data_IF_416634038443
#
_entry.id   IF_416634038443
#
_cell.length_a   1.000
_cell.length_b   1.000
_cell.length_c   1.000
_cell.angle_alpha   90.00
_cell.angle_beta   90.00
_cell.angle_gamma   90.00
#
_symmetry.space_group_name_H-M   'P 1'
#
loop_
_entity.id
_entity.type
_entity.pdbx_description
1 polymer ?
#
# COMPACT_ATOMS: atom_id res chain seq x y z
N UNK A 1 -21.33 20.24 -10.73
CA UNK A 1 -20.54 19.35 -10.17
C UNK A 1 -20.42 19.55 -8.76
N UNK A 2 -20.70 18.35 -7.52
CA UNK A 2 -20.18 18.15 -6.11
C UNK A 2 -18.82 17.68 -6.12
N UNK A 3 -18.06 18.96 -5.06
CA UNK A 3 -17.04 18.70 -4.78
C UNK A 3 -16.44 17.07 -4.41
N UNK A 4 -17.31 16.52 -3.93
CA UNK A 4 -17.45 15.29 -3.21
C UNK A 4 -17.34 13.83 -4.41
N UNK A 5 -17.93 14.21 -6.08
CA UNK A 5 -18.22 13.36 -6.43
C UNK A 5 -16.47 13.66 -7.11
N UNK A 6 -15.72 14.58 -7.40
CA UNK A 6 -14.55 15.20 -8.36
C UNK A 6 -13.58 14.20 -6.81
N UNK A 7 -13.43 14.29 -6.33
CA UNK A 7 -12.55 13.40 -5.21
C UNK A 7 -12.94 12.18 -4.94
N UNK A 8 -14.23 12.12 -5.22
CA UNK A 8 -14.63 10.52 -4.95
C UNK A 8 -14.14 9.80 -6.65
N UNK A 9 -13.64 10.49 -8.05
CA UNK A 9 -12.93 9.83 -9.09
C UNK A 9 -12.01 9.70 -8.92
N UNK A 10 -11.05 10.68 -8.39
CA UNK A 10 -9.32 10.47 -7.78
C UNK A 10 -9.36 9.46 -7.12
N UNK A 11 -10.23 8.73 -6.22
CA UNK A 11 -9.60 7.24 -5.78
C UNK A 11 -9.19 6.15 -6.36
N UNK A 12 -9.68 5.68 -7.30
CA UNK A 12 -9.42 4.76 -8.19
C UNK A 12 -7.61 5.33 -9.47
N UNK A 13 -7.61 7.05 -10.01
CA UNK A 13 -6.61 7.00 -10.32
C UNK A 13 -5.36 6.96 -9.36
N UNK A 14 -5.35 7.53 -8.30
CA UNK A 14 -4.57 7.95 -7.29
C UNK A 14 -4.32 6.07 -6.90
N UNK A 15 -4.40 5.47 -6.29
CA UNK A 15 -4.68 3.81 -6.00
C UNK A 15 -4.23 3.42 -7.40
N UNK A 16 -4.37 3.25 -8.51
CA UNK A 16 -3.35 2.70 -9.71
C UNK A 16 -1.73 3.68 -9.88
N UNK A 17 -1.81 4.38 -9.42
CA UNK A 17 -0.78 4.84 -9.68
C UNK A 17 0.27 4.65 -8.82
N UNK A 18 -0.46 4.69 -7.53
CA UNK A 18 0.29 3.90 -5.91
C UNK A 18 1.26 2.78 -6.86
N UNK A 19 0.03 2.20 -7.13
CA UNK A 19 0.50 0.44 -7.08
C UNK A 19 1.17 0.26 -8.81
N UNK A 20 1.29 1.03 -8.96
CA UNK A 20 2.51 0.85 -10.44
C UNK A 20 3.38 1.06 -9.61
N UNK A 21 3.68 2.19 -9.26
CA UNK A 21 4.78 2.97 -8.48
C UNK A 21 5.90 1.63 -7.59
N UNK A 22 4.68 0.99 -6.75
CA UNK A 22 5.19 -0.14 -6.07
C UNK A 22 5.65 -1.14 -7.31
N UNK A 23 4.87 -1.89 -8.42
CA UNK A 23 5.33 -2.36 -9.49
C UNK A 23 6.37 -2.49 -10.28
N UNK A 24 6.72 -1.28 -10.63
CA UNK A 24 7.56 -0.90 -11.35
C UNK A 24 8.81 -0.89 -9.90
N UNK A 25 9.43 -0.14 -8.97
CA UNK A 25 9.85 -0.31 -8.14
C UNK A 25 10.32 -2.01 -7.80
N UNK A 26 9.70 -2.74 -7.59
CA UNK A 26 9.66 -4.30 -7.39
C UNK A 26 10.19 -5.05 -8.66
N UNK A 27 9.69 -4.70 -9.31
CA UNK A 27 9.97 -5.29 -10.89
C UNK A 27 11.72 -4.62 -11.14
N UNK A 28 11.76 -3.43 -11.48
CA UNK A 28 13.33 -3.00 -11.50
C UNK A 28 14.27 -3.76 -10.49
N UNK A 29 13.84 -3.44 -9.20
CA UNK A 29 15.23 -4.60 -8.51
C UNK A 29 15.05 -6.00 -8.67
N UNK A 30 14.11 -6.88 -8.93
CA UNK A 30 13.87 -8.29 -9.04
C UNK A 30 14.84 -8.40 -10.53
N UNK A 31 15.11 -7.36 -11.25
CA UNK A 31 15.69 -7.60 -12.62
C UNK A 31 16.79 -7.18 -12.96
N UNK A 32 17.38 -6.29 -11.45
CA UNK A 32 18.95 -5.36 -11.51
C UNK A 32 20.10 -6.45 -11.33
N UNK A 33 20.92 -6.32 -12.73
CA UNK A 33 21.60 -7.22 -12.90
C UNK A 33 22.86 -7.77 -11.25
N UNK A 34 23.12 -8.58 -11.09
CA UNK A 34 24.14 -9.03 -9.89
C UNK A 34 25.06 -7.62 -9.91
N UNK A 35 25.98 -6.86 -9.38
CA UNK A 35 27.00 -5.56 -9.16
C UNK A 35 28.11 -6.68 -9.71
N UNK A 36 29.09 -5.91 -10.93
CA UNK A 36 30.10 -6.84 -10.69
C UNK A 36 31.08 -7.33 -9.86
N UNK A 37 31.92 -8.33 -9.47
CA UNK A 37 32.75 -8.56 -8.43
C UNK A 37 33.87 -7.34 -8.02
N UNK A 38 34.20 -6.93 -9.02
CA UNK A 38 35.10 -5.96 -8.78
C UNK A 38 34.62 -4.12 -8.51
N UNK A 39 33.58 -4.33 -8.27
CA UNK A 39 32.86 -2.87 -7.53
C UNK A 39 32.24 -2.94 -6.60
N UNK A 40 32.68 -1.80 -5.94
CA UNK A 40 31.93 -1.21 -4.28
C UNK A 40 30.63 -1.85 -4.19
N UNK A 41 30.02 -1.93 -5.14
CA UNK A 41 28.09 -1.95 -5.38
C UNK A 41 27.71 -0.84 -4.63
N UNK A 42 28.52 0.50 -4.30
CA UNK A 42 27.25 1.44 -3.76
C UNK A 42 26.29 2.07 -5.40
N UNK A 43 26.54 1.49 -6.18
CA UNK A 43 25.94 2.49 -7.34
C UNK A 43 24.24 1.52 -7.23
N UNK A 44 24.98 -0.35 -7.31
CA UNK A 44 23.73 -0.84 -7.37
C UNK A 44 23.10 -0.54 -5.25
N UNK A 45 23.30 -0.62 -4.75
CA UNK A 45 22.76 -0.09 -3.09
C UNK A 45 22.25 0.93 -3.39
N UNK A 46 22.73 1.85 -3.84
CA UNK A 46 21.98 3.27 -3.92
C UNK A 46 20.33 3.19 -4.83
N UNK A 47 20.88 2.18 -6.22
CA UNK A 47 19.69 2.46 -6.91
C UNK A 47 18.86 1.19 -6.12
N UNK A 48 18.96 0.33 -5.31
CA UNK A 48 18.07 -0.18 -4.65
C UNK A 48 17.40 0.66 -3.58
N UNK A 49 17.91 1.36 -3.08
CA UNK A 49 17.93 2.39 -1.88
C UNK A 49 16.74 2.99 -2.54
N UNK A 50 17.21 3.37 -3.82
CA UNK A 50 16.39 4.89 -4.45
C UNK A 50 15.06 3.56 -4.47
N UNK A 51 14.69 2.81 -5.23
CA UNK A 51 13.71 1.75 -5.55
C UNK A 51 13.12 1.66 -4.40
N UNK A 52 13.34 1.20 -3.18
CA UNK A 52 12.85 0.64 -1.96
C UNK A 52 11.88 2.14 -1.79
N UNK A 53 12.80 3.54 -1.83
CA UNK A 53 12.08 4.62 -1.26
C UNK A 53 11.01 4.76 -2.74
N UNK A 54 11.13 4.35 -3.79
CA UNK A 54 9.45 4.57 -4.43
C UNK A 54 9.00 3.61 -4.38
N UNK A 55 8.91 2.32 -3.90
CA UNK A 55 7.84 1.24 -3.89
C UNK A 55 7.30 1.64 -2.47
N UNK A 56 7.75 2.49 -1.20
CA UNK A 56 7.38 2.73 -0.09
C UNK A 56 6.77 3.92 -0.31
N UNK A 57 6.83 5.15 -1.05
CA UNK A 57 6.06 6.42 -1.75
C UNK A 57 4.65 5.49 -2.21
N UNK A 58 4.74 4.81 -3.55
CA UNK A 58 4.14 4.02 -4.00
C UNK A 58 3.01 3.22 -3.19
N UNK A 59 3.55 2.49 -2.02
CA UNK A 59 2.40 2.11 -1.28
C UNK A 59 1.38 2.77 -0.45
N UNK A 60 2.34 3.77 0.11
CA UNK A 60 1.57 5.09 1.27
C UNK A 60 0.39 5.63 -0.19
N UNK A 61 0.58 6.23 -0.76
CA UNK A 61 -0.29 6.51 -2.59
C UNK A 61 -1.45 5.59 -2.59
N UNK A 62 -0.99 4.05 -2.64
CA UNK A 62 -1.93 3.02 -3.03
C UNK A 62 -2.87 3.20 -1.55
N UNK A 63 -2.86 3.24 -0.25
CA UNK A 63 -3.30 2.97 1.01
C UNK A 63 -4.03 4.12 0.97
N UNK A 64 -3.12 5.47 0.89
CA UNK A 64 -4.07 6.69 0.95
C UNK A 64 -5.31 6.89 -0.19
N UNK A 65 -5.44 6.25 -1.46
CA UNK A 65 -6.02 6.61 -2.52
C UNK A 65 -7.06 5.43 -2.19
N UNK A 66 -6.84 4.49 -1.66
CA UNK A 66 -8.31 3.67 -1.59
C UNK A 66 -8.75 3.74 -0.20
N UNK A 67 -8.21 4.50 0.83
CA UNK A 67 -9.00 5.43 1.96
C UNK A 67 -10.20 6.40 1.53
N UNK A 68 -9.52 7.21 0.30
CA UNK A 68 -10.71 8.12 0.00
C UNK A 68 -11.77 7.67 -0.52
N UNK A 69 -12.96 8.54 -0.03
CA UNK A 69 -14.66 8.10 -0.20
C UNK A 69 -14.70 8.06 -1.56
N UNK A 70 -15.09 6.94 -2.24
CA UNK A 70 -15.81 6.96 -3.58
C UNK A 70 -16.75 8.54 -3.62
N UNK A 71 -17.13 8.58 -5.21
CA UNK A 71 -17.92 9.61 -5.53
C UNK A 71 -19.51 8.88 -6.10
N UNK A 72 -20.33 9.77 -5.75
CA UNK A 72 -21.78 9.30 -6.57
C UNK A 72 -21.66 8.43 -7.87
N UNK A 73 -21.48 7.56 -8.26
CA UNK A 73 -21.53 6.50 -9.06
C UNK A 73 -20.38 6.31 -9.83
N UNK A 74 -18.81 6.39 -9.12
CA UNK A 74 -17.91 6.31 -9.49
C UNK A 74 -16.79 5.73 -8.18
N UNK A 75 -15.72 4.71 -8.67
CA UNK A 75 -14.90 4.16 -7.55
C UNK A 75 -15.13 2.84 -6.74
N UNK A 76 -14.40 2.49 -5.79
CA UNK A 76 -14.92 1.30 -5.53
C UNK A 76 -15.55 1.50 -3.84
N UNK A 77 -16.53 1.18 -3.70
CA UNK A 77 -17.52 1.29 -2.34
C UNK A 77 -16.47 0.57 -1.13
N UNK A 78 -16.00 1.22 -0.15
CA UNK A 78 -15.24 0.18 0.69
C UNK A 78 -16.53 0.38 2.06
N UNK A 79 -16.87 -0.16 2.92
CA UNK A 79 -16.95 -0.59 4.05
C UNK A 79 -16.39 0.76 5.22
N UNK A 80 -16.71 1.03 6.22
CA UNK A 80 -15.44 2.21 7.21
C UNK A 80 -15.07 1.45 7.90
N UNK A 81 -14.91 -0.31 8.26
CA UNK A 81 -13.91 -0.71 8.42
C UNK A 81 -12.38 -1.03 7.26
N UNK A 82 -12.78 -1.49 6.19
CA UNK A 82 -12.45 -1.37 5.21
C UNK A 82 -11.23 -0.12 4.68
N UNK A 83 -12.14 0.99 4.85
CA UNK A 83 -10.94 2.28 4.81
C UNK A 83 -10.17 2.38 6.05
N UNK A 84 -10.58 2.16 7.23
CA UNK A 84 -9.59 2.12 8.92
C UNK A 84 -8.51 1.08 8.23
N UNK A 85 -8.53 -0.14 7.95
CA UNK A 85 -7.66 -0.77 7.46
C UNK A 85 -6.37 -0.06 6.36
N UNK A 86 -7.03 0.39 5.31
CA UNK A 86 -6.13 1.53 4.33
C UNK A 86 -5.43 2.61 4.75
N UNK A 87 -6.22 2.81 6.35
CA UNK A 87 -5.83 4.34 7.18
C UNK A 87 -4.59 3.81 7.52
N UNK A 88 -4.83 2.59 8.75
CA UNK A 88 -4.09 2.16 9.25
C UNK A 88 -2.65 1.59 8.55
N UNK A 89 -2.64 0.75 7.14
CA UNK A 89 -1.87 0.71 6.43
C UNK A 89 -0.85 1.69 6.03
N UNK A 90 -1.58 3.44 5.51
CA UNK A 90 -0.88 4.27 5.29
C UNK A 90 0.10 4.82 7.04
N UNK A 91 -0.63 4.68 7.98
CA UNK A 91 0.02 5.52 9.49
C UNK A 91 1.06 4.42 9.88
N UNK A 92 0.89 3.05 9.53
CA UNK A 92 1.82 2.33 9.92
C UNK A 92 3.21 1.91 9.05
N UNK A 93 2.84 2.18 7.66
CA UNK A 93 3.57 2.54 6.59
C UNK A 93 4.60 3.88 7.15
N UNK A 94 3.89 5.26 7.15
CA UNK A 94 4.69 6.16 7.34
C UNK A 94 5.45 6.15 8.60
N UNK A 95 5.05 5.42 10.15
CA UNK A 95 5.47 5.44 11.56
C UNK A 95 6.90 4.33 11.10
N UNK A 96 6.92 3.26 10.02
CA UNK A 96 8.23 2.08 9.77
C UNK A 96 8.92 3.39 9.64
N UNK A 97 9.00 4.15 8.44
CA UNK A 97 10.09 5.28 8.20
C UNK A 97 10.44 6.43 9.33
N UNK A 98 9.38 7.10 10.06
CA UNK A 98 9.74 8.20 11.51
C UNK A 98 10.27 8.04 12.08
N UNK A 99 9.10 6.60 12.72
CA UNK A 99 9.14 5.97 13.81
C UNK A 99 10.36 5.86 14.36
N UNK A 100 11.70 5.39 13.60
CA UNK A 100 12.92 5.41 14.23
C UNK A 100 13.58 6.46 14.57
N UNK A 101 13.37 8.00 13.78
CA UNK A 101 13.68 8.99 14.45
C UNK A 101 13.60 9.80 15.11
N UNK A 102 11.93 9.59 16.08
CA UNK A 102 10.90 10.07 16.69
C UNK A 102 11.18 9.22 18.04
N UNK A 103 12.11 7.96 18.20
CA UNK A 103 12.02 7.57 19.36
C UNK A 103 13.63 6.87 18.94
N UNK A 104 14.26 8.08 18.41
CA UNK A 104 15.71 7.33 18.50
C UNK A 104 16.61 7.80 19.66
N UNK A 105 16.20 7.72 21.05
CA UNK A 105 17.26 8.14 21.89
C UNK A 105 17.06 6.85 22.51
N UNK A 106 15.42 6.16 22.36
CA UNK A 106 15.10 4.90 23.04
C UNK A 106 15.56 3.70 22.09
N UNK A 107 15.52 3.84 20.73
CA UNK A 107 16.49 3.01 19.85
C UNK A 107 17.87 2.57 20.02
N UNK A 108 18.01 3.78 19.80
CA UNK A 108 20.10 3.93 20.05
C UNK A 108 20.36 2.97 21.38
N UNK A 109 19.97 2.86 22.14
CA UNK A 109 20.65 2.55 23.51
C UNK A 109 19.74 0.85 23.64
N UNK A 110 19.48 0.36 22.02
CA UNK A 110 18.63 -1.45 22.33
C UNK A 110 18.19 -1.43 20.64
N UNK A 111 19.84 -1.10 19.42
CA UNK A 111 19.55 -1.78 18.37
C UNK A 111 18.89 -2.55 17.76
N UNK A 112 18.81 -3.57 18.36
CA UNK A 112 17.46 -4.97 18.22
C UNK A 112 16.05 -4.46 18.01
N UNK A 113 15.62 -3.65 19.21
CA UNK A 113 14.35 -2.81 19.13
C UNK A 113 14.45 -1.82 17.99
N UNK A 114 14.71 -1.47 17.11
CA UNK A 114 14.99 -0.99 16.09
C UNK A 114 14.49 -1.67 14.98
N UNK A 115 15.11 -2.87 14.79
CA UNK A 115 14.98 -3.83 13.35
C UNK A 115 13.51 -4.26 13.66
N UNK A 116 13.21 -4.84 14.59
CA UNK A 116 12.22 -5.25 14.96
C UNK A 116 10.70 -4.91 15.15
N UNK A 117 10.89 -3.06 15.55
CA UNK A 117 9.58 -2.19 15.72
C UNK A 117 9.32 -1.97 14.13
N UNK A 118 10.32 -1.90 13.56
CA UNK A 118 10.14 -1.53 11.59
C UNK A 118 9.50 -2.53 10.96
N UNK A 119 10.03 -4.03 11.36
CA UNK A 119 9.27 -4.95 10.55
C UNK A 119 8.39 -5.60 11.53
N UNK A 120 7.58 -5.22 12.90
CA UNK A 120 6.34 -4.88 13.11
C UNK A 120 5.60 -4.08 12.95
N UNK A 121 5.97 -2.70 12.18
CA UNK A 121 5.27 -1.70 11.73
C UNK A 121 5.05 -1.93 9.88
N UNK A 122 6.06 -2.55 9.47
CA UNK A 122 6.31 -2.60 7.59
C UNK A 122 4.92 -3.92 7.95
N UNK A 123 5.50 -4.87 8.56
CA UNK A 123 4.20 -6.53 8.75
C UNK A 123 2.70 -5.83 9.06
N UNK A 124 2.51 -4.75 9.66
CA UNK A 124 1.24 -3.96 10.10
C UNK A 124 0.62 -3.60 8.55
N UNK A 125 1.36 -2.43 8.00
CA UNK A 125 1.25 -2.29 6.82
C UNK A 125 0.66 -2.62 6.09
N UNK A 126 1.85 -3.49 5.54
CA UNK A 126 1.53 -4.85 4.33
C UNK A 126 -0.04 -5.27 4.72
N UNK A 127 -0.04 -6.13 6.41
CA UNK A 127 -1.70 -7.33 6.33
C UNK A 127 -2.41 -6.14 6.40
N UNK A 128 -2.48 -4.81 6.97
CA UNK A 128 -4.02 -4.28 6.54
C UNK A 128 -4.04 -3.87 5.58
N UNK A 129 -3.20 -3.44 4.43
CA UNK A 129 -3.60 -3.44 2.76
C UNK A 129 -4.08 -4.71 2.42
N UNK A 130 -3.16 -5.88 2.62
CA UNK A 130 -3.94 -7.00 1.95
C UNK A 130 -5.28 -7.60 2.50
N UNK A 131 -5.30 -7.26 4.06
CA UNK A 131 -6.47 -7.67 4.95
C UNK A 131 -7.95 -7.17 3.90
N UNK A 132 -7.94 -5.26 3.89
CA UNK A 132 -9.00 -4.53 3.54
C UNK A 132 -9.12 -5.15 1.38
N UNK A 133 -7.91 -5.27 0.84
CA UNK A 133 -8.12 -6.00 -0.57
C UNK A 133 -9.15 -7.18 -0.72
N UNK A 134 -8.07 -8.28 0.03
CA UNK A 134 -9.05 -9.60 -0.15
C UNK A 134 -10.28 -9.78 0.46
N UNK A 135 -10.63 -8.76 1.84
CA UNK A 135 -12.20 -8.44 2.21
C UNK A 135 -12.92 -8.58 0.87
N UNK A 136 -12.68 -6.72 0.16
CA UNK A 136 -13.20 -6.63 -0.87
C UNK A 136 -13.28 -7.98 -2.27
N UNK A 137 -12.15 -7.71 -2.38
CA UNK A 137 -11.90 -9.52 -3.43
C UNK A 137 -13.07 -10.11 -3.04
N UNK A 138 -13.10 -11.18 -1.57
CA UNK A 138 -14.08 -11.62 -1.35
C UNK A 138 -15.29 -11.62 -1.48
N UNK A 139 -15.62 -10.23 -1.29
CA UNK A 139 -17.02 -9.54 -1.09
C UNK A 139 -17.50 -9.93 -2.98
N UNK A 140 -16.66 -9.36 -3.81
CA UNK A 140 -17.11 -9.53 -5.02
C UNK A 140 -17.66 -10.50 -5.46
N UNK A 141 -16.49 -11.63 -5.03
CA UNK A 141 -16.62 -12.83 -5.36
C UNK A 141 -18.21 -13.58 -5.19
N UNK A 142 -18.06 -13.06 -4.06
CA UNK A 142 -19.65 -13.78 -3.40
C UNK A 142 -20.94 -12.67 -4.21
N UNK A 143 -20.60 -11.91 -4.23
CA UNK A 143 -21.92 -11.12 -4.88
C UNK A 143 -22.17 -11.47 -6.30
N UNK A 144 -20.70 -12.47 -7.18
CA UNK A 144 -20.89 -12.42 -8.34
C UNK A 144 -21.45 -13.92 -8.17
N UNK A 145 -21.40 -14.99 -7.33
CA UNK A 145 -21.55 -16.27 -7.20
C UNK A 145 -23.51 -16.36 -6.72
N UNK A 146 -23.37 -15.54 -6.20
CA UNK A 146 -25.23 -15.64 -5.31
C UNK A 146 -26.14 -14.67 -6.01
N UNK A 147 -25.63 -13.35 -6.68
CA UNK A 147 -26.09 -12.06 -7.71
C UNK A 147 -26.61 -13.17 -9.07
N UNK A 148 -26.12 -14.03 -9.71
CA UNK A 148 -26.42 -14.61 -10.81
C UNK A 148 -27.45 -15.45 -10.90
N UNK A 149 -28.92 -15.14 -9.95
CA UNK A 149 -29.58 -15.92 -10.24
C UNK A 149 -30.58 -15.74 -11.03
N UNK A 150 -30.99 -16.75 -12.31
CA UNK A 150 -31.55 -16.60 -13.19
C UNK A 150 -33.16 -16.24 -12.93
N UNK A 151 -33.09 -14.81 -13.80
CA UNK A 151 -34.62 -13.85 -13.21
C UNK A 151 -35.82 -15.26 -13.66
N UNK A 152 -36.45 -15.89 -13.28
CA UNK A 152 -37.46 -16.55 -13.57
C UNK A 152 -38.37 -15.52 -14.37
N UNK A 153 -38.45 -15.55 -15.18
CA UNK A 153 -39.49 -14.87 -16.13
C UNK A 153 -41.17 -15.75 -16.16
N UNK A 154 -41.70 -14.93 -15.42
CA UNK A 154 -42.97 -15.71 -15.53
C UNK A 154 -44.00 -15.41 -17.04
#
# INVERSE_FOLDING_TARGET
MDLRSILGSLQLPVATVGTLLVVVAVGSVATMPSPPPESEGVVAGLAVLFMYVLAWVGFLVTSLGLAIPPGDGYGVTFTRYQRGLFVLAAVAGLLSAVGPFVAFGLVYSNPSLMTTAWLALASVAVLSLAAGLVWRGVQAVRAWRFGAGPSVSD
#
